data_IF_952800961511
#
_entry.id   IF_952800961511
#
_cell.length_a   1.000
_cell.length_b   1.000
_cell.length_c   1.000
_cell.angle_alpha   90.00
_cell.angle_beta   90.00
_cell.angle_gamma   90.00
#
_symmetry.space_group_name_H-M   'P 1'
#
loop_
_entity.id
_entity.type
_entity.pdbx_description
1 polymer ?
#
# COMPACT_ATOMS: atom_id res chain seq x y z
N UNK A 1 -20.23 -47.33 -0.60
CA UNK A 1 -19.45 -47.17 -0.93
C UNK A 1 -18.31 -47.33 -2.09
N UNK A 2 -17.83 -45.93 -3.02
CA UNK A 2 -16.94 -46.21 -3.94
C UNK A 2 -15.36 -45.63 -3.36
N UNK A 3 -14.55 -46.84 -3.38
CA UNK A 3 -12.70 -46.33 -2.67
C UNK A 3 -12.39 -45.94 -4.27
N UNK A 4 -11.57 -44.48 -3.87
CA UNK A 4 -10.86 -43.77 -4.41
C UNK A 4 -9.30 -44.13 -5.03
N UNK A 5 -8.95 -43.98 -6.32
CA UNK A 5 -7.44 -44.11 -6.98
C UNK A 5 -6.37 -43.52 -6.09
N UNK A 6 -5.62 -44.71 -6.05
CA UNK A 6 -4.09 -44.03 -5.48
C UNK A 6 -2.96 -43.09 -6.75
N UNK A 7 -3.02 -42.08 -6.22
CA UNK A 7 -2.31 -40.90 -6.92
C UNK A 7 -0.63 -41.56 -6.84
N UNK A 8 0.48 -41.69 -7.84
CA UNK A 8 1.49 -41.87 -7.70
C UNK A 8 2.24 -40.53 -7.99
N UNK A 9 3.33 -40.75 -7.00
CA UNK A 9 4.20 -39.65 -6.97
C UNK A 9 5.78 -40.03 -7.85
N UNK A 10 5.44 -39.17 -8.83
CA UNK A 10 6.57 -39.18 -9.77
C UNK A 10 7.83 -38.24 -9.26
N UNK A 11 9.17 -39.05 -8.77
CA UNK A 11 10.40 -38.24 -8.06
C UNK A 11 11.04 -37.68 -9.88
N UNK A 12 11.51 -37.16 -9.16
CA UNK A 12 12.56 -35.78 -10.20
C UNK A 12 13.76 -35.97 -9.41
N UNK A 13 14.80 -36.44 -10.35
CA UNK A 13 15.98 -36.42 -9.89
C UNK A 13 17.12 -35.08 -9.39
N UNK A 14 17.66 -35.09 -8.64
CA UNK A 14 18.36 -34.34 -7.58
C UNK A 14 20.03 -34.23 -8.25
N UNK A 15 19.60 -32.77 -9.05
CA UNK A 15 21.03 -32.11 -9.49
C UNK A 15 22.41 -31.45 -8.44
N UNK A 16 23.38 -32.21 -8.59
CA UNK A 16 24.66 -32.18 -7.77
C UNK A 16 24.99 -30.31 -7.82
N UNK A 17 24.89 -29.99 -6.97
CA UNK A 17 25.77 -28.91 -6.79
C UNK A 17 27.22 -28.45 -6.80
N UNK A 18 27.55 -27.81 -7.82
CA UNK A 18 29.28 -27.83 -8.01
C UNK A 18 29.01 -26.46 -7.32
N UNK A 19 30.47 -26.64 -6.38
CA UNK A 19 30.86 -25.30 -5.33
C UNK A 19 31.60 -24.40 -6.35
N UNK A 20 31.66 -22.78 -6.47
CA UNK A 20 32.20 -22.15 -6.71
C UNK A 20 32.75 -21.37 -5.76
N UNK A 21 33.74 -21.14 -5.52
CA UNK A 21 34.36 -20.03 -4.51
C UNK A 21 35.09 -19.18 -5.23
N UNK A 22 34.57 -17.47 -4.50
CA UNK A 22 34.80 -16.51 -4.51
C UNK A 22 36.09 -16.11 -4.22
N UNK A 23 37.04 -15.68 -5.16
CA UNK A 23 38.22 -15.13 -4.18
C UNK A 23 37.93 -13.72 -4.45
N UNK A 24 38.57 -13.69 -2.90
CA UNK A 24 38.43 -12.15 -2.17
C UNK A 24 39.68 -10.92 -2.90
N UNK A 25 39.32 -9.98 -3.57
CA UNK A 25 41.03 -8.88 -3.73
C UNK A 25 40.83 -7.89 -2.57
N UNK A 26 42.42 -7.73 -2.41
CA UNK A 26 42.76 -7.49 -1.17
C UNK A 26 42.79 -5.86 -1.32
N UNK A 27 42.40 -5.28 -0.24
CA UNK A 27 42.25 -3.57 0.12
C UNK A 27 43.05 -2.51 -0.50
N UNK A 28 43.11 -1.53 -1.23
CA UNK A 28 43.69 -0.53 -1.78
C UNK A 28 44.17 0.48 -0.72
N UNK A 29 45.61 0.66 -0.91
CA UNK A 29 46.13 1.53 -0.08
C UNK A 29 45.55 2.77 -0.05
N UNK A 30 45.05 3.80 0.73
CA UNK A 30 45.08 5.30 0.69
C UNK A 30 46.04 6.11 0.00
N UNK A 31 45.59 6.99 -1.15
CA UNK A 31 46.94 7.72 -2.03
C UNK A 31 46.58 9.30 -0.85
N UNK A 32 47.68 9.51 -0.48
CA UNK A 32 47.41 11.32 0.35
C UNK A 32 47.47 12.27 -0.79
N UNK A 33 46.96 13.17 -0.28
CA UNK A 33 46.81 14.60 -1.44
C UNK A 33 46.72 15.73 -0.13
N UNK A 34 47.84 16.16 -0.66
CA UNK A 34 48.52 17.39 -0.45
C UNK A 34 47.99 19.10 -0.88
N UNK A 35 47.37 19.91 -0.10
CA UNK A 35 47.66 21.75 -0.09
C UNK A 35 45.92 22.24 -0.78
N UNK A 36 45.88 22.78 0.14
CA UNK A 36 44.66 24.01 -0.18
C UNK A 36 45.00 24.73 -1.23
N UNK A 37 43.53 25.48 -1.46
CA UNK A 37 43.40 26.63 -2.29
C UNK A 37 43.24 28.16 -1.82
N UNK A 38 43.85 29.14 -1.78
CA UNK A 38 43.56 30.18 -1.11
C UNK A 38 42.38 31.22 -1.20
N UNK A 39 41.93 31.78 -0.42
CA UNK A 39 40.52 32.21 -0.36
C UNK A 39 40.97 33.83 -0.61
N UNK A 40 39.97 34.64 -1.89
CA UNK A 40 39.81 36.09 -1.73
C UNK A 40 38.98 36.66 -0.75
N UNK A 41 39.11 37.56 -0.19
CA UNK A 41 38.41 38.58 0.78
C UNK A 41 37.40 38.89 0.22
N UNK A 42 36.21 38.81 0.70
CA UNK A 42 35.07 39.40 -0.02
C UNK A 42 34.04 39.75 0.77
N UNK A 43 34.16 40.87 2.25
CA UNK A 43 33.65 41.63 2.91
C UNK A 43 32.26 42.07 3.11
N UNK A 44 31.01 41.02 3.21
CA UNK A 44 29.40 41.33 2.99
C UNK A 44 28.96 40.41 4.29
N UNK A 45 28.52 41.20 5.70
CA UNK A 45 28.23 40.70 6.60
C UNK A 45 26.99 39.88 5.93
N UNK A 46 26.96 38.45 6.67
CA UNK A 46 25.35 37.78 6.76
C UNK A 46 25.68 36.98 8.34
N UNK A 47 24.79 37.29 9.38
CA UNK A 47 24.73 36.38 10.22
C UNK A 47 24.64 34.98 10.05
N UNK A 48 25.61 34.75 10.46
CA UNK A 48 25.73 32.60 10.21
C UNK A 48 25.34 32.04 12.04
N UNK A 49 23.71 31.69 11.99
CA UNK A 49 23.56 30.72 12.93
C UNK A 49 24.02 29.31 12.47
N UNK A 50 25.25 29.41 13.80
CA UNK A 50 26.05 28.00 13.65
C UNK A 50 25.38 26.64 14.60
N UNK A 51 24.29 26.51 13.94
CA UNK A 51 24.19 24.39 14.36
C UNK A 51 25.19 24.07 15.21
N UNK A 52 25.29 23.40 16.15
CA UNK A 52 26.29 22.33 16.75
C UNK A 52 25.50 21.29 16.67
N UNK A 53 25.52 19.94 15.97
CA UNK A 53 25.35 19.00 16.56
C UNK A 53 26.25 17.79 17.05
N UNK A 54 25.88 17.84 18.23
CA UNK A 54 27.10 17.08 18.89
C UNK A 54 26.52 15.19 18.65
N UNK A 55 27.13 14.64 17.91
CA UNK A 55 26.70 12.93 16.95
C UNK A 55 27.44 11.95 18.61
N UNK A 56 26.68 11.57 19.63
CA UNK A 56 27.25 10.76 20.81
C UNK A 56 26.92 9.54 19.92
N UNK A 57 28.59 8.98 19.96
CA UNK A 57 28.61 7.78 19.63
C UNK A 57 28.95 6.57 20.69
N UNK A 58 27.68 5.64 20.69
CA UNK A 58 27.73 4.83 21.68
C UNK A 58 28.51 3.50 21.36
N UNK A 59 29.33 3.12 22.11
CA UNK A 59 30.29 1.98 21.31
C UNK A 59 29.76 1.01 22.41
N UNK A 60 28.65 -0.39 22.01
CA UNK A 60 28.38 -1.93 22.69
C UNK A 60 29.46 -2.58 22.45
N UNK A 61 30.27 -2.65 23.88
CA UNK A 61 31.15 -4.23 23.97
C UNK A 61 30.26 -5.24 23.96
N UNK A 62 30.30 -5.70 22.64
CA UNK A 62 30.05 -7.61 22.76
C UNK A 62 31.19 -9.09 24.23
N UNK A 63 30.68 -8.72 25.02
CA UNK A 63 31.31 -10.28 25.36
C UNK A 63 30.64 -11.36 25.28
N UNK A 64 32.28 -12.20 23.80
CA UNK A 64 32.00 -13.13 23.84
C UNK A 64 31.98 -14.36 24.58
N UNK A 65 31.00 -15.58 25.14
CA UNK A 65 31.07 -16.09 26.57
C UNK A 65 31.24 -17.38 25.37
N UNK A 66 32.26 -18.14 24.67
CA UNK A 66 32.28 -19.61 24.39
C UNK A 66 31.83 -20.39 25.16
N UNK A 67 30.78 -21.25 24.96
CA UNK A 67 30.52 -22.85 25.64
C UNK A 67 30.78 -23.59 24.45
N UNK A 68 31.79 -24.26 24.54
CA UNK A 68 31.52 -25.84 23.61
C UNK A 68 31.10 -26.92 24.68
N UNK A 69 29.98 -27.44 24.09
CA UNK A 69 30.34 -29.49 24.31
C UNK A 69 29.23 -30.21 23.41
N UNK A 70 29.42 -31.49 23.28
CA UNK A 70 29.20 -32.31 23.05
C UNK A 70 27.79 -32.93 22.32
N UNK A 71 28.38 -33.70 20.78
CA UNK A 71 27.61 -34.68 20.02
C UNK A 71 26.77 -35.73 21.06
N UNK A 72 25.80 -36.08 20.69
CA UNK A 72 25.39 -37.15 20.50
C UNK A 72 24.05 -37.24 19.23
N UNK A 73 24.33 -38.33 18.86
CA UNK A 73 22.93 -39.09 18.02
C UNK A 73 22.17 -39.65 18.38
N UNK A 74 20.93 -39.70 17.34
CA UNK A 74 19.83 -39.90 17.94
C UNK A 74 18.57 -39.99 16.86
N UNK A 75 18.43 -40.91 16.15
CA UNK A 75 16.94 -41.34 15.39
C UNK A 75 16.13 -40.29 14.64
N UNK A 76 15.24 -40.86 13.35
CA UNK A 76 14.33 -40.15 13.17
C UNK A 76 12.94 -40.14 13.41
N UNK A 77 12.30 -38.96 13.64
CA UNK A 77 10.56 -39.24 13.79
C UNK A 77 10.38 -37.99 13.07
N UNK A 78 8.92 -38.57 12.46
CA UNK A 78 7.94 -38.43 11.39
C UNK A 78 7.98 -36.69 11.61
N UNK A 79 7.97 -36.28 10.57
CA UNK A 79 7.15 -34.46 10.44
C UNK A 79 5.69 -34.65 10.13
N UNK A 80 4.96 -34.00 11.36
CA UNK A 80 3.83 -33.39 11.17
C UNK A 80 3.89 -31.95 11.04
N UNK A 81 3.19 -31.10 10.24
CA UNK A 81 3.08 -29.81 10.01
C UNK A 81 3.11 -29.16 10.78
N UNK A 82 3.83 -27.56 11.26
CA UNK A 82 3.23 -27.09 12.96
C UNK A 82 1.73 -26.24 12.70
N UNK A 83 0.84 -26.94 13.09
CA UNK A 83 0.30 -25.96 13.57
C UNK A 83 0.29 -24.57 14.58
N UNK A 84 0.55 -23.51 14.26
CA UNK A 84 0.98 -22.33 15.25
C UNK A 84 -0.20 -22.67 16.34
N UNK A 85 0.21 -22.99 17.56
CA UNK A 85 -0.50 -23.44 18.64
C UNK A 85 -0.72 -22.10 19.09
N UNK A 86 -1.44 -21.23 19.13
CA UNK A 86 -1.96 -19.45 19.85
C UNK A 86 -2.33 -20.57 21.11
N UNK A 87 -1.70 -20.07 22.11
CA UNK A 87 -2.21 -20.91 23.42
C UNK A 87 -3.58 -19.94 23.89
N UNK A 88 -4.21 -21.49 24.66
CA UNK A 88 -5.57 -21.42 24.86
C UNK A 88 -5.28 -20.07 26.50
N UNK A 89 -6.67 -19.24 26.16
CA UNK A 89 -6.76 -18.46 27.33
C UNK A 89 -8.21 -18.36 26.81
N UNK A 90 -9.02 -19.28 27.45
CA UNK A 90 -10.54 -18.45 28.08
C UNK A 90 -11.92 -17.38 27.72
N UNK A 91 -13.04 -17.78 27.49
CA UNK A 91 -14.39 -17.12 27.58
C UNK A 91 -14.25 -15.69 27.07
N UNK A 92 -15.19 -15.28 25.90
CA UNK A 92 -15.91 -14.34 25.38
C UNK A 92 -16.55 -13.32 26.52
N UNK A 93 -16.33 -12.21 26.95
CA UNK A 93 -17.13 -11.35 27.76
C UNK A 93 -17.91 -10.23 26.93
N UNK A 94 -18.87 -10.57 26.28
CA UNK A 94 -19.49 -9.61 25.94
C UNK A 94 -19.21 -7.84 26.23
N UNK A 95 -18.77 -7.04 25.16
CA UNK A 95 -18.66 -6.07 25.46
C UNK A 95 -19.76 -4.72 24.33
N UNK A 96 -20.08 -3.53 24.71
CA UNK A 96 -21.09 -3.03 24.04
C UNK A 96 -19.59 -1.69 23.64
N UNK A 97 -19.43 -1.81 22.50
CA UNK A 97 -18.42 -0.56 21.75
C UNK A 97 -19.78 0.36 21.74
N UNK A 98 -19.51 2.08 22.39
CA UNK A 98 -19.86 3.43 22.25
C UNK A 98 -19.56 3.48 21.19
N UNK A 99 -19.87 3.91 19.90
CA UNK A 99 -19.62 4.84 18.86
C UNK A 99 -20.21 6.20 19.32
N UNK A 100 -19.11 7.09 18.97
CA UNK A 100 -19.27 8.87 18.92
C UNK A 100 -20.91 9.22 18.32
N UNK A 101 -21.43 9.56 19.13
CA UNK A 101 -22.69 9.74 18.61
C UNK A 101 -22.63 11.36 17.51
N UNK A 102 -23.48 10.57 16.23
CA UNK A 102 -23.61 11.15 14.98
C UNK A 102 -24.49 12.79 15.93
N UNK A 103 -24.14 14.15 15.35
CA UNK A 103 -24.61 15.18 15.66
C UNK A 103 -26.16 14.83 14.78
N UNK A 104 -27.12 15.03 15.50
CA UNK A 104 -28.26 15.10 15.00
C UNK A 104 -28.76 15.92 14.06
N UNK A 105 -29.06 15.56 12.29
CA UNK A 105 -29.38 16.77 11.61
C UNK A 105 -30.44 17.24 12.07
N UNK A 106 -30.61 18.53 11.47
CA UNK A 106 -31.87 19.55 11.56
C UNK A 106 -33.34 18.99 11.84
N UNK A 107 -34.05 19.21 11.97
CA UNK A 107 -35.23 18.64 11.66
C UNK A 107 -35.63 19.42 10.41
N UNK A 108 -36.50 18.46 9.93
CA UNK A 108 -37.12 18.91 8.47
C UNK A 108 -38.09 19.66 8.30
N UNK A 109 -37.77 20.67 7.31
CA UNK A 109 -39.22 21.74 7.75
C UNK A 109 -40.12 20.82 6.40
N UNK A 110 -41.52 21.80 7.59
CA UNK A 110 -42.62 20.96 6.71
C UNK A 110 -42.81 21.03 5.41
N UNK A 111 -42.64 19.92 4.48
CA UNK A 111 -43.19 19.88 3.28
C UNK A 111 -44.30 20.09 2.92
N UNK A 112 -45.35 20.22 2.06
CA UNK A 112 -47.04 19.74 2.30
C UNK A 112 -47.21 18.28 1.98
N UNK A 113 -48.36 18.30 2.10
CA UNK A 113 -49.16 16.45 1.97
C UNK A 113 -49.45 17.01 0.49
N UNK A 114 -49.61 15.89 -0.25
CA UNK A 114 -50.49 15.92 -1.55
C UNK A 114 -51.60 14.35 -1.38
N UNK A 115 -52.32 14.42 -1.51
CA UNK A 115 -53.66 13.77 -1.06
C UNK A 115 -53.29 12.38 -2.00
N UNK A 116 -53.82 11.17 -1.54
CA UNK A 116 -54.38 9.76 -1.30
C UNK A 116 -55.02 10.06 -2.51
N UNK A 117 -54.53 9.01 -3.76
CA UNK A 117 -55.30 8.09 -4.38
C UNK A 117 -55.35 6.51 -4.57
N UNK A 118 -56.07 5.52 -4.79
CA UNK A 118 -55.81 3.97 -4.28
C UNK A 118 -55.86 3.44 -5.52
N UNK A 119 -54.40 2.42 -5.04
CA UNK A 119 -55.02 0.91 -5.39
C UNK A 119 -55.14 0.85 -7.60
N UNK A 120 -55.16 -0.36 -7.81
CA UNK A 120 -54.73 -1.89 -7.26
C UNK A 120 -53.50 -2.48 -8.15
N UNK A 121 -53.29 -3.31 -7.72
CA UNK A 121 -52.48 -4.54 -8.53
C UNK A 121 -53.00 -5.68 -9.26
N UNK A 122 -51.99 -5.84 -10.22
CA UNK A 122 -51.95 -7.60 -10.79
C UNK A 122 -50.59 -8.18 -10.82
N UNK A 123 -50.60 -9.58 -10.20
CA UNK A 123 -50.05 -10.33 -10.77
C UNK A 123 -48.49 -10.97 -11.52
N UNK A 124 -47.99 -11.82 -10.69
CA UNK A 124 -47.44 -13.47 -11.31
C UNK A 124 -47.20 -13.05 -12.90
N UNK A 125 -45.73 -13.01 -12.64
CA UNK A 125 -45.19 -14.21 -14.32
C UNK A 125 -43.73 -15.19 -13.90
N UNK A 126 -44.13 -16.18 -13.72
CA UNK A 126 -42.77 -17.59 -13.08
C UNK A 126 -42.39 -17.78 -15.22
N UNK A 127 -41.11 -17.44 -15.23
CA UNK A 127 -40.57 -18.51 -16.35
C UNK A 127 -39.16 -18.67 -16.41
N UNK A 128 -38.89 -19.87 -15.75
CA UNK A 128 -38.27 -20.76 -15.76
C UNK A 128 -37.93 -21.07 -17.76
N UNK A 129 -36.29 -20.86 -18.15
CA UNK A 129 -35.98 -20.99 -19.38
C UNK A 129 -34.60 -21.13 -19.83
N UNK A 130 -34.03 -22.36 -19.51
CA UNK A 130 -32.57 -22.50 -20.05
C UNK A 130 -32.70 -22.12 -21.89
N UNK A 131 -31.28 -21.76 -21.94
CA UNK A 131 -30.76 -22.58 -23.11
C UNK A 131 -28.80 -21.44 -23.65
N UNK A 132 -28.20 -22.42 -23.66
CA UNK A 132 -27.11 -22.56 -24.39
C UNK A 132 -26.78 -21.32 -25.18
N UNK A 133 -25.72 -20.88 -25.39
CA UNK A 133 -24.49 -21.40 -26.51
C UNK A 133 -23.95 -20.34 -27.39
N UNK A 134 -23.01 -20.68 -27.81
CA UNK A 134 -21.68 -19.88 -28.99
C UNK A 134 -21.40 -18.15 -29.45
N UNK A 135 -20.43 -17.87 -29.08
CA UNK A 135 -19.50 -17.92 -30.02
C UNK A 135 -19.75 -17.11 -30.87
N UNK A 136 -18.98 -16.34 -31.57
CA UNK A 136 -18.64 -15.60 -32.59
C UNK A 136 -17.82 -14.19 -32.50
N UNK A 137 -16.19 -14.50 -32.56
CA UNK A 137 -15.92 -12.91 -32.97
C UNK A 137 -15.82 -13.15 -34.43
N UNK A 138 -15.48 -11.27 -34.78
CA UNK A 138 -15.20 -11.06 -36.15
C UNK A 138 -14.07 -9.80 -35.73
N UNK A 139 -12.98 -10.47 -36.12
CA UNK A 139 -11.75 -9.29 -36.90
C UNK A 139 -11.85 -8.40 -37.76
N UNK A 140 -11.05 -7.67 -37.92
CA UNK A 140 -11.18 -6.32 -39.04
C UNK A 140 -9.78 -5.59 -38.27
N UNK A 141 -8.88 -5.53 -38.51
CA UNK A 141 -8.38 -5.24 -39.91
C UNK A 141 -7.98 -4.85 -41.12
N UNK A 142 -7.76 -3.17 -41.05
CA UNK A 142 -7.46 -2.42 -41.54
C UNK A 142 -6.24 -1.54 -41.26
N UNK A 143 -5.58 -1.30 -42.26
CA UNK A 143 -4.04 -1.05 -42.42
C UNK A 143 -3.97 0.63 -42.50
N UNK A 144 -2.59 0.82 -41.82
CA UNK A 144 -1.85 2.28 -41.79
C UNK A 144 -1.84 2.91 -43.14
N UNK A 145 -1.66 4.15 -43.47
CA UNK A 145 -0.48 5.25 -44.19
C UNK A 145 -1.05 6.81 -43.78
N UNK A 146 0.33 7.16 -43.92
CA UNK A 146 0.40 8.96 -44.04
C UNK A 146 -0.36 8.99 -44.73
N UNK A 147 -0.21 10.67 -44.56
CA UNK A 147 0.02 11.92 -45.25
C UNK A 147 0.98 13.18 -44.69
N UNK A 148 2.11 13.33 -45.19
CA UNK A 148 2.47 14.55 -44.70
C UNK A 148 1.66 15.64 -45.82
N UNK A 149 1.65 17.05 -44.87
CA UNK A 149 1.19 18.13 -44.87
C UNK A 149 1.85 18.91 -44.21
N UNK A 150 2.88 20.17 -44.69
CA UNK A 150 3.29 21.29 -43.89
C UNK A 150 2.09 22.45 -45.60
N UNK A 151 2.05 23.26 -45.03
CA UNK A 151 1.97 24.66 -45.88
C UNK A 151 2.44 25.84 -44.90
N UNK A 152 3.29 26.64 -45.19
CA UNK A 152 3.53 27.74 -44.72
C UNK A 152 2.18 28.29 -45.13
N UNK A 153 1.59 29.24 -44.31
CA UNK A 153 0.98 30.68 -44.84
C UNK A 153 1.62 31.73 -43.94
N UNK A 154 1.70 33.08 -44.30
CA UNK A 154 1.83 34.05 -44.10
C UNK A 154 0.86 35.30 -43.04
N UNK A 155 1.79 36.10 -42.12
CA UNK A 155 1.02 36.84 -41.41
C UNK A 155 0.40 37.82 -42.14
N UNK A 156 -1.13 37.95 -41.13
CA UNK A 156 -1.08 39.91 -41.06
C UNK A 156 -2.95 40.23 -40.19
N UNK A 157 -3.14 40.87 -39.21
CA UNK A 157 -3.34 41.93 -38.82
C UNK A 157 -5.19 41.79 -38.09
N UNK A 158 -4.91 42.10 -37.13
CA UNK A 158 -5.93 42.74 -36.27
C UNK A 158 -7.22 41.96 -36.21
N UNK A 159 -8.16 41.84 -34.88
CA UNK A 159 -8.81 41.56 -34.23
C UNK A 159 -8.93 40.29 -33.72
N UNK A 160 -8.20 40.47 -32.45
CA UNK A 160 -8.19 40.15 -31.12
C UNK A 160 -9.59 39.45 -30.31
N UNK A 161 -10.46 38.94 -31.23
CA UNK A 161 -11.88 38.57 -30.56
C UNK A 161 -11.24 37.51 -29.49
N UNK A 162 -11.33 37.35 -28.28
CA UNK A 162 -11.01 37.50 -27.17
C UNK A 162 -11.95 35.99 -27.03
N UNK A 163 -11.99 35.04 -27.67
CA UNK A 163 -12.33 33.20 -27.82
C UNK A 163 -12.31 33.44 -26.19
N UNK A 164 -13.95 32.70 -26.14
CA UNK A 164 -14.70 32.10 -24.71
C UNK A 164 -13.07 31.57 -23.88
N UNK A 165 -12.74 32.14 -22.99
CA UNK A 165 -11.95 31.73 -21.94
C UNK A 165 -11.99 29.93 -21.73
N UNK A 166 -11.51 29.22 -22.14
CA UNK A 166 -12.40 27.74 -21.51
C UNK A 166 -11.91 27.41 -19.96
N UNK A 167 -12.95 27.90 -19.80
CA UNK A 167 -12.74 27.95 -17.74
C UNK A 167 -12.43 26.23 -17.68
N UNK A 168 -11.49 26.04 -17.40
CA UNK A 168 -10.76 24.46 -16.81
C UNK A 168 -12.16 24.41 -15.90
N UNK A 169 -12.50 23.02 -16.03
CA UNK A 169 -13.66 22.84 -14.65
C UNK A 169 -12.34 22.06 -13.60
N UNK A 170 -12.21 22.74 -12.58
CA UNK A 170 -11.15 22.23 -11.34
C UNK A 170 -11.78 20.80 -11.15
N UNK A 171 -10.81 19.57 -11.03
CA UNK A 171 -10.89 18.06 -10.69
C UNK A 171 -11.03 18.46 -9.23
N UNK A 172 -12.09 17.96 -8.40
CA UNK A 172 -11.64 17.90 -6.95
C UNK A 172 -11.67 16.20 -6.83
N UNK A 173 -10.56 16.17 -5.86
CA UNK A 173 -10.65 14.52 -5.10
C UNK A 173 -10.95 14.73 -3.48
N UNK A 174 -11.80 14.10 -2.81
CA UNK A 174 -12.14 14.08 -1.80
C UNK A 174 -11.14 13.12 -0.70
N UNK A 175 -10.84 13.30 0.30
CA UNK A 175 -9.42 12.48 0.86
C UNK A 175 -10.18 12.68 2.26
N UNK A 176 -10.54 11.53 2.42
CA UNK A 176 -11.56 11.38 3.71
C UNK A 176 -9.88 11.46 5.16
N UNK A 177 -10.16 11.91 5.91
CA UNK A 177 -9.20 12.13 7.06
C UNK A 177 -9.23 10.93 8.47
N UNK A 178 -7.95 10.41 8.45
CA UNK A 178 -8.00 9.34 9.10
C UNK A 178 -7.96 9.94 11.11
N UNK A 179 -8.83 9.07 11.82
CA UNK A 179 -8.85 9.56 13.16
C UNK A 179 -7.42 9.63 13.65
N UNK A 180 -7.25 10.09 14.48
CA UNK A 180 -5.85 10.33 15.14
C UNK A 180 -5.39 9.43 16.19
N UNK A 181 -4.36 8.62 16.46
CA UNK A 181 -4.44 7.51 17.40
C UNK A 181 -5.13 7.80 18.69
N UNK A 182 -4.78 9.10 19.59
CA UNK A 182 -4.85 9.29 20.43
C UNK A 182 -6.89 9.82 20.59
N UNK A 183 -7.76 9.30 19.36
CA UNK A 183 -9.17 9.98 19.66
C UNK A 183 -9.53 7.77 19.29
N UNK A 184 -8.54 7.50 19.22
CA UNK A 184 -9.44 5.50 19.01
C UNK A 184 -9.62 5.04 20.58
N UNK A 185 -10.85 4.87 20.32
CA UNK A 185 -11.08 4.09 21.41
C UNK A 185 -10.34 2.62 22.30
N UNK A 186 -10.17 2.67 23.42
CA UNK A 186 -9.07 2.05 24.12
C UNK A 186 -9.59 0.56 24.37
N UNK A 187 -9.34 -0.04 24.13
CA UNK A 187 -9.82 -1.62 23.59
C UNK A 187 -8.93 -2.58 24.85
N UNK A 188 -9.97 -2.54 26.17
CA UNK A 188 -8.72 -3.37 27.40
C UNK A 188 -8.67 -4.74 27.35
N UNK A 189 -7.32 -5.39 27.71
CA UNK A 189 -7.43 -6.73 27.77
C UNK A 189 -6.84 -7.27 26.78
N UNK A 190 -6.29 -8.53 27.01
CA UNK A 190 -6.08 -8.76 26.27
C UNK A 190 -6.51 -10.07 24.84
N UNK A 191 -7.50 -9.00 24.05
CA UNK A 191 -8.10 -9.60 22.75
C UNK A 191 -7.77 -9.51 21.47
N UNK A 192 -7.57 -10.08 20.46
CA UNK A 192 -7.49 -10.08 18.90
C UNK A 192 -7.77 -9.06 19.10
N UNK A 193 -7.26 -8.13 17.97
CA UNK A 193 -7.51 -6.94 17.63
C UNK A 193 -7.39 -7.32 16.20
N UNK A 194 -8.39 -6.59 15.27
CA UNK A 194 -8.23 -6.10 14.07
C UNK A 194 -7.61 -4.57 13.41
N UNK A 195 -6.77 -4.33 13.45
CA UNK A 195 -6.00 -2.93 12.85
C UNK A 195 -6.68 -2.71 11.38
N UNK A 196 -7.30 -1.74 11.06
CA UNK A 196 -7.99 -1.02 9.72
C UNK A 196 -6.90 0.14 9.02
N UNK A 197 -6.52 0.09 8.24
CA UNK A 197 -5.53 1.39 7.73
C UNK A 197 -5.82 1.45 6.21
N UNK A 198 -6.63 0.91 5.66
CA UNK A 198 -7.05 0.60 4.36
C UNK A 198 -8.40 0.31 3.71
N UNK A 199 -9.70 0.94 3.46
CA UNK A 199 -11.00 0.47 3.70
C UNK A 199 -12.27 1.81 3.75
N UNK A 200 -13.38 1.22 4.04
CA UNK A 200 -14.12 2.38 4.66
C UNK A 200 -14.07 3.10 5.85
N UNK A 201 -12.98 2.70 6.64
CA UNK A 201 -12.77 3.16 7.82
C UNK A 201 -11.05 3.30 8.16
N UNK A 202 -10.64 4.01 9.05
CA UNK A 202 -9.42 3.77 9.77
C UNK A 202 -9.71 3.32 11.53
N UNK A 203 -8.97 2.56 11.71
CA UNK A 203 -8.84 2.58 13.17
C UNK A 203 -8.35 1.02 13.89
N UNK A 204 -8.25 0.61 14.92
CA UNK A 204 -8.15 -0.69 15.79
C UNK A 204 -9.56 -0.86 16.25
N UNK A 205 -10.15 -2.21 15.80
CA UNK A 205 -11.09 -2.88 16.26
C UNK A 205 -10.70 -4.76 17.03
N UNK A 206 -12.32 -4.84 17.54
CA UNK A 206 -11.85 -6.11 17.86
C UNK A 206 -12.16 -6.93 16.77
N UNK A 207 -11.34 -8.38 17.25
CA UNK A 207 -11.54 -8.82 15.71
C UNK A 207 -12.84 -9.95 15.57
N UNK A 208 -13.98 -9.79 16.57
CA UNK A 208 -15.32 -10.06 16.81
C UNK A 208 -16.36 -9.55 15.85
N UNK A 209 -15.75 -7.59 16.10
CA UNK A 209 -16.46 -7.07 14.85
C UNK A 209 -16.24 -7.08 13.35
N UNK A 210 -17.29 -7.03 12.51
CA UNK A 210 -17.13 -7.76 11.08
C UNK A 210 -16.91 -6.25 10.40
N UNK A 211 -15.53 -6.22 10.37
CA UNK A 211 -14.22 -5.01 9.67
C UNK A 211 -14.45 -5.14 8.42
N UNK A 212 -14.69 -6.65 7.23
CA UNK A 212 -14.88 -6.47 6.16
C UNK A 212 -15.88 -5.76 5.81
N UNK A 213 -17.13 -5.81 6.45
CA UNK A 213 -18.81 -5.01 5.92
C UNK A 213 -17.94 -3.39 6.05
N UNK A 214 -17.17 -2.80 6.41
CA UNK A 214 -16.69 -1.74 6.54
C UNK A 214 -16.53 -1.28 4.61
N UNK A 215 -15.69 -2.66 4.63
CA UNK A 215 -14.95 -2.64 2.96
C UNK A 215 -15.57 -2.77 2.07
N UNK A 216 -16.58 -3.49 2.39
CA UNK A 216 -17.83 -4.16 1.12
C UNK A 216 -17.71 -3.83 -0.17
N UNK A 217 -17.47 -2.34 -0.25
CA UNK A 217 -17.75 -1.43 -1.46
C UNK A 217 -16.62 -0.51 -1.94
N UNK A 218 -15.17 -0.84 -1.14
CA UNK A 218 -14.35 0.01 -1.01
C UNK A 218 -13.27 -0.06 -2.27
N UNK A 219 -13.52 -1.30 -2.87
CA UNK A 219 -12.81 -1.89 -3.60
C UNK A 219 -10.84 -2.18 -3.45
N UNK A 220 -10.60 -1.92 -2.15
CA UNK A 220 -9.95 -2.60 -1.00
C UNK A 220 -10.04 -2.38 0.16
N UNK A 221 -9.14 -3.63 1.03
CA UNK A 221 -8.81 -3.86 2.46
C UNK A 221 -7.86 -3.90 2.93
N UNK A 222 -6.88 -3.16 3.59
CA UNK A 222 -5.55 -3.37 4.28
C UNK A 222 -5.69 -3.51 6.21
N UNK A 223 -5.96 -4.55 6.26
CA UNK A 223 -6.02 -5.27 7.46
C UNK A 223 -4.79 -6.00 8.08
N UNK A 224 -4.22 -5.66 9.17
CA UNK A 224 -3.59 -6.41 10.43
C UNK A 224 -4.08 -6.99 11.56
N UNK A 225 -3.81 -7.84 11.77
CA UNK A 225 -4.10 -8.85 13.26
C UNK A 225 -3.19 -8.47 14.55
N UNK A 226 -3.14 -7.67 15.39
CA UNK A 226 -2.43 -8.35 16.69
C UNK A 226 -2.90 -8.26 18.01
N UNK A 227 -2.33 -9.29 19.02
CA UNK A 227 -3.20 -9.56 20.57
C UNK A 227 -2.65 -8.10 20.99
N UNK A 228 -3.47 -7.46 22.03
CA UNK A 228 -3.34 -6.29 22.80
C UNK A 228 -3.34 -5.13 21.95
N UNK A 229 -3.81 -3.90 22.97
CA UNK A 229 -4.61 -2.43 22.62
C UNK A 229 -3.16 -1.78 22.29
N UNK A 230 -2.07 -1.77 23.07
CA UNK A 230 -0.67 -0.63 22.55
C UNK A 230 -0.05 -1.66 21.27
N UNK A 231 0.10 -2.58 21.01
CA UNK A 231 0.66 -2.97 19.87
C UNK A 231 -0.36 -3.02 18.12
N UNK A 232 -1.35 -2.78 18.74
CA UNK A 232 -2.29 -2.30 17.63
C UNK A 232 -2.36 -0.99 17.47
N UNK A 233 -2.13 -0.36 18.82
CA UNK A 233 -1.87 0.80 18.28
C UNK A 233 -0.83 1.66 17.84
N UNK A 234 0.34 0.59 18.13
CA UNK A 234 1.93 1.23 17.53
C UNK A 234 1.61 0.91 15.63
N UNK A 235 0.72 0.17 15.19
CA UNK A 235 0.76 -0.57 14.13
C UNK A 235 0.10 0.44 13.23
N UNK A 236 -1.27 0.84 14.16
CA UNK A 236 -1.93 2.08 13.63
C UNK A 236 -1.33 3.35 13.20
N UNK A 237 -0.36 3.44 14.42
CA UNK A 237 0.23 5.10 14.73
C UNK A 237 1.36 5.08 13.87
N UNK A 238 2.11 4.14 13.37
CA UNK A 238 3.07 4.17 12.21
C UNK A 238 2.04 4.05 10.79
N UNK A 239 1.80 3.81 10.56
CA UNK A 239 0.50 3.61 9.14
C UNK A 239 -0.11 5.27 9.78
N UNK A 240 -0.26 6.15 10.30
CA UNK A 240 -1.11 7.30 10.30
C UNK A 240 0.35 8.19 10.62
N UNK A 241 1.34 8.28 10.99
CA UNK A 241 2.43 9.13 11.10
C UNK A 241 3.13 9.11 9.80
N UNK A 242 3.22 7.93 8.79
CA UNK A 242 3.42 7.87 7.68
C UNK A 242 2.26 8.67 6.67
N UNK A 243 1.37 8.86 6.97
CA UNK A 243 0.62 9.78 6.09
C UNK A 243 -0.42 8.63 4.79
N UNK A 244 -0.54 7.37 5.23
CA UNK A 244 -0.36 5.92 4.46
C UNK A 244 -1.81 4.98 5.24
N UNK A 245 -2.80 5.86 6.01
CA UNK A 245 -4.14 5.61 6.15
C UNK A 245 -4.51 6.58 5.07
N UNK A 246 -5.49 5.05 4.13
CA UNK A 246 -6.46 6.10 3.42
C UNK A 246 -7.86 5.58 3.66
N UNK A 247 -8.75 6.02 3.85
CA UNK A 247 -10.32 5.45 3.74
C UNK A 247 -11.45 6.11 2.74
N UNK A 248 -11.92 5.35 1.97
CA UNK A 248 -12.86 5.46 1.23
C UNK A 248 -14.23 5.10 1.53
N UNK A 249 -15.20 6.24 2.52
CA UNK A 249 -16.41 5.07 3.17
C UNK A 249 -16.87 4.60 1.96
N UNK A 250 -17.66 3.35 2.04
CA UNK A 250 -18.95 3.55 1.16
C UNK A 250 -19.76 5.12 1.43
N UNK A 251 -20.84 5.26 0.63
CA UNK A 251 -21.73 5.91 0.99
C UNK A 251 -22.79 5.59 2.00
N UNK A 252 -23.04 5.09 2.33
CA UNK A 252 -24.48 4.06 2.74
C UNK A 252 -23.84 3.46 4.17
N UNK A 253 -22.13 3.53 4.54
CA UNK A 253 -21.44 3.14 5.20
C UNK A 253 -21.95 3.51 6.87
N UNK A 254 -21.12 2.99 7.81
CA UNK A 254 -21.13 3.81 9.22
C UNK A 254 -20.18 5.05 9.24
N UNK A 255 -19.42 5.36 8.19
CA UNK A 255 -18.26 5.96 7.84
C UNK A 255 -18.41 7.19 6.91
N UNK A 256 -19.80 6.82 6.16
CA UNK A 256 -19.90 7.78 5.46
C UNK A 256 -20.12 9.53 5.23
N UNK A 257 -20.22 9.44 6.91
CA UNK A 257 -19.93 11.28 7.53
C UNK A 257 -18.67 11.29 8.08
N UNK A 258 -17.38 10.57 7.92
CA UNK A 258 -15.99 11.20 8.06
C UNK A 258 -15.82 12.66 7.86
N UNK A 259 -15.33 13.36 8.45
CA UNK A 259 -14.38 14.30 7.57
C UNK A 259 -13.58 14.03 6.92
N UNK A 260 -13.80 15.03 5.80
CA UNK A 260 -12.48 14.81 4.55
C UNK A 260 -12.31 16.22 3.89
N UNK A 261 -10.98 16.41 3.43
CA UNK A 261 -10.45 17.25 2.49
C UNK A 261 -10.85 17.40 1.17
N UNK A 262 -10.97 18.71 0.38
CA UNK A 262 -10.87 18.31 -1.31
C UNK A 262 -9.72 19.04 -1.60
N UNK A 263 -9.16 17.77 -2.38
CA UNK A 263 -7.90 18.44 -3.06
C UNK A 263 -8.06 18.30 -4.54
N UNK A 264 -7.78 19.91 -5.03
CA UNK A 264 -7.43 20.37 -6.22
C UNK A 264 -6.73 19.51 -7.02
N UNK A 265 -6.72 18.41 -8.25
CA UNK A 265 -6.17 17.71 -9.03
C UNK A 265 -5.30 18.90 -9.89
N UNK A 266 -3.90 18.54 -9.64
CA UNK A 266 -3.34 19.32 -11.00
C UNK A 266 -3.75 19.42 -12.36
N UNK A 267 -3.49 19.94 -13.06
CA UNK A 267 -3.81 19.74 -14.66
C UNK A 267 -2.83 18.97 -15.54
N UNK A 268 -3.93 17.89 -16.11
CA UNK A 268 -3.42 16.99 -17.21
C UNK A 268 -1.92 17.63 -17.41
N UNK A 269 -1.65 18.91 -17.89
CA UNK A 269 -0.37 18.95 -18.26
C UNK A 269 0.67 19.24 -17.15
N UNK A 270 0.74 18.85 -16.45
CA UNK A 270 1.25 19.32 -15.19
C UNK A 270 1.87 18.15 -14.47
N UNK A 271 1.26 16.99 -15.30
CA UNK A 271 1.64 15.78 -14.11
C UNK A 271 3.48 15.60 -14.69
N UNK A 272 3.97 14.94 -13.67
CA UNK A 272 5.10 14.56 -13.80
C UNK A 272 5.04 13.21 -14.22
N UNK A 273 6.23 12.59 -14.93
CA UNK A 273 5.57 11.06 -15.33
C UNK A 273 5.67 10.04 -14.30
N UNK A 274 4.82 8.93 -14.46
CA UNK A 274 5.04 8.27 -13.39
C UNK A 274 6.41 6.98 -13.71
N UNK A 275 6.55 6.49 -12.27
CA UNK A 275 7.26 5.36 -12.69
C UNK A 275 7.10 4.43 -13.72
N UNK A 276 7.83 3.80 -14.48
CA UNK A 276 7.41 3.09 -15.57
C UNK A 276 8.63 1.86 -15.37
N UNK A 277 9.43 2.22 -14.68
CA UNK A 277 10.37 0.78 -14.31
C UNK A 277 10.76 0.29 -12.79
N UNK A 278 11.08 -0.78 -12.26
CA UNK A 278 11.31 -0.89 -11.09
C UNK A 278 13.11 -0.30 -10.62
N UNK A 279 12.78 -0.08 -9.69
CA UNK A 279 14.42 0.31 -9.34
C UNK A 279 15.78 -0.09 -9.34
N UNK A 280 16.45 0.38 -9.82
CA UNK A 280 17.88 -0.87 -10.00
C UNK A 280 18.22 -1.71 -8.43
N UNK A 281 18.24 -2.87 -8.82
CA UNK A 281 18.46 -4.16 -7.90
C UNK A 281 20.07 -3.35 -6.91
N UNK A 282 20.59 -2.26 -7.21
CA UNK A 282 22.42 -1.62 -6.48
C UNK A 282 21.43 -0.36 -5.53
N UNK A 283 19.83 0.19 -6.48
CA UNK A 283 19.36 1.20 -5.33
C UNK A 283 18.62 0.81 -4.31
N UNK A 284 18.31 -0.81 -4.30
CA UNK A 284 17.24 -1.36 -3.28
C UNK A 284 18.23 -0.72 -1.99
N UNK A 285 17.44 -0.09 -0.52
CA UNK A 285 17.84 -0.28 0.54
C UNK A 285 17.53 -1.54 1.42
N UNK A 286 18.12 -1.62 1.64
CA UNK A 286 17.58 -2.83 2.90
C UNK A 286 16.67 -2.54 3.59
N UNK A 287 15.39 -2.90 3.63
CA UNK A 287 14.61 -2.26 4.52
C UNK A 287 14.66 -2.70 6.03
N UNK A 288 14.04 -2.04 7.26
CA UNK A 288 14.26 -2.59 8.76
C UNK A 288 13.07 -3.86 8.39
N UNK A 289 13.37 -4.98 8.91
CA UNK A 289 12.38 -5.84 9.16
C UNK A 289 11.32 -5.52 10.60
N UNK A 290 9.99 -5.41 10.70
CA UNK A 290 9.23 -4.90 11.72
C UNK A 290 8.30 -6.42 11.77
N UNK A 291 7.79 -7.35 10.78
CA UNK A 291 7.49 -8.11 11.14
C UNK A 291 8.42 -10.10 10.61
N UNK A 292 7.77 -10.82 10.39
CA UNK A 292 8.24 -12.57 10.19
C UNK A 292 8.80 -12.50 8.92
N UNK A 293 8.39 -11.54 7.75
CA UNK A 293 8.78 -11.41 6.44
C UNK A 293 9.37 -10.79 6.02
N UNK A 294 10.04 -10.71 5.03
CA UNK A 294 10.36 -9.75 3.88
C UNK A 294 9.32 -9.71 2.81
N UNK A 295 8.68 -8.62 2.21
CA UNK A 295 7.64 -8.70 0.82
C UNK A 295 8.20 -8.27 -0.32
N UNK A 296 8.95 -9.43 -1.10
CA UNK A 296 9.09 -8.83 -2.59
C UNK A 296 7.48 -8.43 -3.36
N UNK A 297 7.55 -7.25 -3.86
CA UNK A 297 6.29 -7.19 -4.64
C UNK A 297 6.76 -7.14 -6.10
N UNK A 298 5.97 -8.14 -6.74
CA UNK A 298 5.74 -8.93 -8.16
C UNK A 298 4.88 -7.81 -9.43
N UNK A 299 3.57 -7.75 -8.45
CA UNK A 299 2.55 -6.88 -9.18
C UNK A 299 2.21 -5.75 -8.14
N UNK A 300 2.79 -4.29 -8.18
CA UNK A 300 1.61 -3.18 -7.68
C UNK A 300 2.14 -1.79 -8.06
N UNK A 301 1.94 -0.83 -7.40
CA UNK A 301 1.89 0.17 -7.71
C UNK A 301 3.25 0.77 -7.62
N UNK A 302 4.02 0.25 -7.29
CA UNK A 302 5.15 0.28 -6.67
C UNK A 302 6.10 -0.95 -6.40
N UNK A 303 7.30 -0.89 -7.13
CA UNK A 303 8.34 -2.15 -6.96
C UNK A 303 9.40 -2.40 -6.10
N UNK A 304 9.65 -3.41 -4.98
CA UNK A 304 10.49 -3.19 -4.34
C UNK A 304 10.65 -4.27 -3.23
N UNK A 305 11.55 -4.42 -1.54
CA UNK A 305 11.46 -5.22 -1.15
C UNK A 305 11.32 -4.54 0.41
N UNK A 306 10.05 -4.90 1.14
CA UNK A 306 9.38 -4.27 2.16
C UNK A 306 9.98 -5.04 3.36
N UNK A 307 9.97 -4.20 4.22
CA UNK A 307 10.19 -4.83 5.82
C UNK A 307 8.95 -5.44 6.80
N UNK A 308 7.83 -4.30 6.47
CA UNK A 308 6.70 -4.52 6.65
C UNK A 308 5.78 -4.99 5.94
N UNK A 309 4.58 -5.39 6.55
CA UNK A 309 3.07 -6.03 5.86
C UNK A 309 2.10 -4.72 5.20
N UNK A 310 2.53 -3.55 5.99
CA UNK A 310 1.34 -2.48 5.96
C UNK A 310 2.01 -1.64 4.47
N UNK A 311 3.30 -1.29 4.50
CA UNK A 311 3.96 -0.90 3.55
C UNK A 311 4.14 -2.03 2.08
N UNK A 312 3.97 -3.01 2.19
CA UNK A 312 3.55 -4.39 0.83
C UNK A 312 2.42 -3.88 0.62
N UNK A 313 1.17 -3.75 1.27
CA UNK A 313 -0.15 -4.18 1.21
C UNK A 313 -0.76 -2.89 0.71
N UNK A 314 -0.15 -1.43 0.63
CA UNK A 314 -0.53 -0.63 -0.08
C UNK A 314 -0.25 -0.52 -1.03
N UNK A 315 0.78 -0.95 -1.53
CA UNK A 315 1.26 -0.80 -2.63
C UNK A 315 0.64 -2.12 -3.72
N UNK A 316 -0.24 -3.20 -3.27
CA UNK A 316 -1.06 -3.88 -4.22
C UNK A 316 -2.19 -4.13 -3.76
N UNK A 317 -2.95 -3.62 -3.09
CA UNK A 317 -4.23 -3.73 -2.82
C UNK A 317 -5.02 -2.83 -3.84
N UNK A 318 -4.74 -1.89 -3.96
CA UNK A 318 -5.29 -0.77 -5.38
C UNK A 318 -5.71 -1.61 -6.57
N UNK A 319 -4.46 -2.68 -6.99
CA UNK A 319 -3.93 -3.02 -8.43
C UNK A 319 -4.46 -4.19 -8.88
N UNK A 320 -5.21 -4.55 -7.59
CA UNK A 320 -5.17 -6.77 -7.09
C UNK A 320 -3.77 -7.11 -7.72
N UNK A 321 -2.75 -6.61 -6.47
CA UNK A 321 -1.26 -6.80 -7.07
C UNK A 321 -0.52 -7.93 -6.07
N UNK A 322 0.17 -8.36 -6.12
CA UNK A 322 1.00 -9.77 -5.75
C UNK A 322 2.24 -9.52 -5.33
N UNK A 323 2.61 -10.13 -3.89
CA UNK A 323 3.90 -10.16 -3.48
C UNK A 323 4.22 -11.42 -2.69
N UNK A 324 5.10 -11.91 -2.71
CA UNK A 324 6.17 -12.89 -2.22
C UNK A 324 6.97 -12.88 -0.80
N UNK A 325 6.67 -13.86 0.15
CA UNK A 325 7.31 -13.37 1.70
C UNK A 325 8.11 -14.23 1.47
N UNK A 326 9.66 -13.58 2.19
CA UNK A 326 10.57 -14.35 2.58
C UNK A 326 10.65 -13.97 3.93
N UNK A 327 11.48 -15.46 4.62
CA UNK A 327 11.84 -14.81 5.96
C UNK A 327 13.37 -13.78 6.22
N UNK A 328 14.46 -14.41 5.04
CA UNK A 328 15.63 -13.49 5.14
C UNK A 328 15.95 -12.71 4.11
N UNK A 329 16.68 -11.35 4.02
CA UNK A 329 16.41 -10.46 2.94
C UNK A 329 17.51 -10.97 2.19
N UNK A 330 18.54 -11.76 2.25
CA UNK A 330 19.54 -12.10 1.28
C UNK A 330 18.81 -12.80 -0.39
N UNK A 331 17.61 -13.77 0.82
CA UNK A 331 16.80 -14.15 -0.36
C UNK A 331 15.48 -13.50 -0.96
N UNK A 332 15.00 -13.01 -0.52
CA UNK A 332 14.33 -11.80 -0.81
C UNK A 332 15.09 -10.86 -2.39
N UNK A 333 16.02 -10.43 -1.80
CA UNK A 333 16.91 -9.66 -2.41
C UNK A 333 17.53 -10.93 -4.14
N UNK A 334 17.95 -11.71 -3.72
CA UNK A 334 17.77 -12.47 -5.10
C UNK A 334 16.81 -12.86 -5.56
N UNK A 335 15.62 -13.18 -5.21
CA UNK A 335 14.42 -13.44 -5.76
C UNK A 335 14.03 -11.66 -6.18
N UNK A 336 14.33 -10.54 -6.17
CA UNK A 336 14.14 -9.39 -6.82
C UNK A 336 14.76 -8.97 -7.77
N UNK A 337 16.69 -9.37 -7.34
CA UNK A 337 16.96 -9.02 -8.99
C UNK A 337 17.08 -10.11 -9.97
N UNK A 338 16.09 -11.24 -9.55
CA UNK A 338 15.95 -12.67 -10.46
C UNK A 338 14.55 -12.04 -11.47
N UNK A 339 13.83 -11.15 -10.35
CA UNK A 339 12.27 -10.98 -11.34
C UNK A 339 12.59 -9.80 -11.78
N UNK A 340 13.28 -8.56 -11.77
CA UNK A 340 13.57 -7.27 -12.54
C UNK A 340 14.79 -8.14 -13.81
N UNK A 341 15.83 -9.25 -13.67
CA UNK A 341 16.50 -9.48 -14.75
C UNK A 341 15.64 -10.10 -15.57
N UNK A 342 14.80 -11.01 -15.05
CA UNK A 342 13.77 -11.89 -16.58
C UNK A 342 12.64 -10.46 -16.52
N UNK A 343 12.27 -9.86 -16.11
CA UNK A 343 11.09 -9.05 -16.10
C UNK A 343 10.31 -9.44 -16.08
N UNK A 344 10.06 -10.60 -14.82
CA UNK A 344 9.06 -11.38 -14.21
C UNK A 344 7.90 -9.97 -13.57
N UNK A 345 7.67 -9.35 -13.68
CA UNK A 345 7.12 -7.64 -12.73
C UNK A 345 5.96 -7.71 -13.30
N UNK A 346 5.25 -6.50 -13.29
CA UNK A 346 3.84 -5.75 -13.87
C UNK A 346 4.22 -4.35 -12.80
N UNK A 347 4.61 -3.44 -13.50
CA UNK A 347 4.52 -2.21 -12.50
C UNK A 347 2.76 -1.58 -13.01
N UNK A 348 2.03 -0.96 -11.99
CA UNK A 348 0.54 -0.79 -12.38
C UNK A 348 0.75 0.84 -11.85
N UNK A 349 1.15 1.72 -12.09
CA UNK A 349 1.28 3.32 -11.28
C UNK A 349 0.05 3.65 -11.55
N UNK A 350 -0.31 4.26 -10.25
CA UNK A 350 -1.68 5.14 -10.22
C UNK A 350 -1.39 6.91 -10.27
N UNK A 351 -2.02 7.32 -11.18
CA UNK A 351 -2.57 8.57 -11.04
C UNK A 351 -3.64 9.16 -10.07
N UNK A 352 -2.28 10.34 -8.96
CA UNK A 352 -3.41 10.85 -7.82
C UNK A 352 -3.07 9.41 -6.76
N UNK A 353 -2.22 8.71 -6.48
CA UNK A 353 -2.06 7.45 -5.59
C UNK A 353 -0.80 7.85 -4.66
N UNK A 354 -0.84 7.19 -3.58
CA UNK A 354 -0.08 7.29 -2.91
C UNK A 354 1.71 7.33 -3.66
N UNK A 355 1.82 6.61 -4.50
CA UNK A 355 3.13 7.03 -5.20
C UNK A 355 3.08 7.30 -6.28
N UNK A 356 2.54 8.68 -6.50
CA UNK A 356 2.53 9.64 -7.36
C UNK A 356 3.42 10.55 -7.06
N UNK A 357 4.29 10.85 -7.60
CA UNK A 357 5.61 11.73 -7.16
C UNK A 357 5.09 13.53 -7.12
N UNK A 358 4.04 13.73 -8.25
CA UNK A 358 3.20 15.02 -8.31
C UNK A 358 2.28 15.21 -6.80
N UNK A 359 1.57 13.75 -6.71
CA UNK A 359 0.34 14.05 -5.50
C UNK A 359 0.67 13.34 -4.65
N UNK A 360 1.40 12.67 -4.12
CA UNK A 360 1.86 11.24 -3.09
C UNK A 360 1.84 12.55 -1.56
N UNK A 361 3.12 13.75 -1.47
CA UNK A 361 2.59 14.27 -0.29
C UNK A 361 1.48 14.90 0.17
N UNK A 362 0.81 15.99 -1.00
CA UNK A 362 -0.27 16.15 -0.69
C UNK A 362 -1.70 15.14 -0.03
N UNK A 363 -1.64 14.34 -0.75
CA UNK A 363 -2.41 13.25 -0.33
C UNK A 363 -2.07 12.80 1.21
N UNK A 364 -0.54 12.62 1.49
CA UNK A 364 -0.76 11.92 2.66
C UNK A 364 -0.39 13.14 4.07
N UNK A 365 -0.50 14.37 3.48
CA UNK A 365 -1.12 15.20 4.39
C UNK A 365 -2.77 15.72 4.46
N UNK A 366 -3.13 15.49 3.70
CA UNK A 366 -4.92 15.35 3.16
C UNK A 366 -5.19 14.37 4.44
N UNK A 367 -4.70 13.14 3.85
CA UNK A 367 -5.05 12.26 5.10
C UNK A 367 -5.01 12.43 6.52
N UNK A 368 -3.90 13.06 7.18
CA UNK A 368 -3.76 13.23 8.63
C UNK A 368 -4.82 14.66 8.74
N UNK A 369 -5.51 15.67 7.71
CA UNK A 369 -6.33 16.35 8.15
C UNK A 369 -5.26 17.79 8.26
N UNK A 370 -3.76 17.85 7.27
CA UNK A 370 -3.61 18.78 7.40
C UNK A 370 -3.88 19.30 5.81
N UNK A 371 -4.40 20.67 5.79
CA UNK A 371 -4.49 21.25 5.00
C UNK A 371 -3.18 22.03 3.98
N UNK A 372 -2.77 21.88 2.86
CA UNK A 372 -0.87 22.45 2.45
C UNK A 372 -1.80 23.71 1.44
#
# INVERSE_FOLDING_TARGET
>A
MPQSPRREQSRVPRTSRTAVRFTTPAPATPATANSPPTTPDNSGGFEVITTTTTTVTVTHRRSCTRNTRTTRAATPTNDTPAHEDDGDISSPSSFTVVLPASPSPPPPSPSPQPERESSPTPDVVRSDGADRARRTIPRLLVQPSTLLRTPHHSATSDGAAAGPSVVHRRRLMRVYTAPHPSELAVIPGHVKLTILTGGGGGGVFPFDMDTKSFSKKCGWDITHTKYRWSRGLKVYEKAWNAGTVLIEPNDDGVFASLPYVELELPNPDEYLPLATEPPAPGAIIRPVKTGKYYYVIYVGEELGIFGDWHEAAIRIRKVDGYCVKFEDYDTAFAAYVEMVTNKSYTLIPRRFGFFDPGFSHRLRAATKGLVI
#
